data_IF_863144328189
#
_entry.id   IF_863144328189
#
_cell.length_a   1.000
_cell.length_b   1.000
_cell.length_c   1.000
_cell.angle_alpha   90.00
_cell.angle_beta   90.00
_cell.angle_gamma   90.00
#
_symmetry.space_group_name_H-M   'P 1'
#
loop_
_entity.id
_entity.type
_entity.pdbx_description
1 polymer ?
#
# COMPACT_ATOMS: atom_id res chain seq x y z
N UNK A 1 -21.52 -26.89 4.49
CA UNK A 1 -21.35 -28.12 3.89
C UNK A 1 -20.19 -28.28 2.78
N UNK A 2 -20.35 -27.50 1.39
CA UNK A 2 -19.86 -27.29 0.18
C UNK A 2 -18.26 -27.36 0.11
N UNK A 3 -17.70 -27.19 1.05
CA UNK A 3 -15.77 -26.53 1.36
C UNK A 3 -15.00 -27.06 0.18
N UNK A 4 -15.28 -28.88 0.23
CA UNK A 4 -14.43 -29.24 -0.35
C UNK A 4 -15.07 -30.07 -1.79
N UNK A 5 -16.44 -29.74 -2.29
CA UNK A 5 -17.14 -30.89 -3.61
C UNK A 5 -16.15 -30.40 -4.70
N UNK A 6 -15.25 -29.82 -4.81
CA UNK A 6 -14.42 -29.42 -5.80
C UNK A 6 -13.13 -30.45 -5.98
N UNK A 7 -12.70 -31.11 -4.58
CA UNK A 7 -12.11 -32.15 -4.66
C UNK A 7 -12.50 -33.68 -5.31
N UNK A 8 -14.41 -33.41 -5.40
CA UNK A 8 -14.64 -34.73 -6.30
C UNK A 8 -14.85 -34.43 -7.76
N UNK A 9 -14.55 -33.38 -8.02
CA UNK A 9 -14.49 -33.03 -9.44
C UNK A 9 -13.57 -33.05 -9.76
N UNK A 10 -12.44 -33.04 -9.14
CA UNK A 10 -10.67 -33.23 -9.64
C UNK A 10 -10.74 -34.61 -9.54
N UNK A 11 -10.93 -35.51 -8.83
CA UNK A 11 -11.10 -36.89 -8.89
C UNK A 11 -11.69 -37.58 -10.41
N UNK A 12 -12.42 -36.91 -10.47
CA UNK A 12 -13.55 -36.96 -11.63
C UNK A 12 -12.79 -36.48 -13.15
N UNK A 13 -12.03 -36.00 -12.99
CA UNK A 13 -10.90 -34.92 -13.76
C UNK A 13 -10.03 -35.73 -14.00
N UNK A 14 -9.84 -37.05 -13.25
CA UNK A 14 -8.42 -37.76 -13.35
C UNK A 14 -6.82 -37.61 -12.51
N UNK A 15 -7.13 -36.65 -11.88
CA UNK A 15 -6.18 -35.89 -10.80
C UNK A 15 -5.77 -37.70 -9.92
N UNK A 16 -4.61 -37.35 -9.50
CA UNK A 16 -4.13 -38.54 -8.78
C UNK A 16 -4.04 -38.30 -7.25
N UNK A 17 -4.52 -39.23 -6.34
CA UNK A 17 -4.39 -38.77 -5.07
C UNK A 17 -2.99 -37.43 -4.16
N UNK A 18 -2.74 -37.71 -4.96
CA UNK A 18 -0.66 -37.13 -5.10
C UNK A 18 -0.85 -35.83 -5.12
N UNK A 19 -1.55 -35.50 -6.55
CA UNK A 19 -1.57 -34.36 -6.73
C UNK A 19 -2.44 -33.59 -6.30
N UNK A 20 -3.72 -33.88 -6.06
CA UNK A 20 -4.65 -33.34 -4.92
C UNK A 20 -4.06 -33.08 -3.76
N UNK A 21 -3.23 -34.31 -2.29
CA UNK A 21 -2.49 -33.92 -1.73
C UNK A 21 -1.93 -32.58 -1.90
N UNK A 22 -0.82 -32.78 -3.02
CA UNK A 22 0.01 -31.42 -3.56
C UNK A 22 -0.79 -30.44 -3.25
N UNK A 23 -2.25 -30.05 -4.11
CA UNK A 23 -2.76 -28.82 -3.81
C UNK A 23 -3.43 -28.16 -2.76
N UNK A 24 -4.15 -29.46 -2.10
CA UNK A 24 -4.49 -28.91 -0.55
C UNK A 24 -2.78 -28.45 0.23
N UNK A 25 -1.80 -28.64 0.15
CA UNK A 25 -0.74 -28.58 0.89
C UNK A 25 -0.56 -27.64 0.41
N UNK A 26 -0.33 -26.90 -1.17
CA UNK A 26 -0.24 -25.79 -1.76
C UNK A 26 -0.96 -24.44 -1.26
N UNK A 27 -2.55 -24.72 -1.16
CA UNK A 27 -3.71 -24.18 -0.47
C UNK A 27 -3.08 -23.85 0.38
N UNK A 28 -3.15 -24.88 1.58
CA UNK A 28 -2.95 -24.57 3.30
C UNK A 28 -1.71 -23.83 3.12
N UNK A 29 -0.74 -23.66 2.64
CA UNK A 29 0.59 -23.04 2.48
C UNK A 29 0.74 -21.78 2.15
N UNK A 30 0.19 -21.05 1.08
CA UNK A 30 -0.05 -20.02 0.23
C UNK A 30 -1.25 -19.29 0.94
N UNK A 31 -2.39 -19.91 1.12
CA UNK A 31 -3.80 -19.03 1.66
C UNK A 31 -3.03 -17.88 2.59
N UNK A 32 -3.99 -16.87 2.32
CA UNK A 32 -5.06 -15.79 1.35
C UNK A 32 -4.05 -15.73 0.00
N UNK A 33 -2.64 -16.48 -0.14
CA UNK A 33 -1.75 -15.49 -1.03
C UNK A 33 -1.98 -16.15 -2.61
N UNK A 34 -2.23 -15.38 -3.58
CA UNK A 34 -1.85 -15.92 -5.20
C UNK A 34 -0.62 -15.69 -5.33
N UNK A 35 0.15 -16.82 -5.81
CA UNK A 35 2.00 -16.32 -5.88
C UNK A 35 1.56 -16.13 -7.48
N UNK A 36 2.47 -14.52 -7.96
CA UNK A 36 2.24 -13.69 -9.32
C UNK A 36 4.26 -13.87 -9.46
N UNK A 37 3.75 -13.84 -11.02
CA UNK A 37 5.48 -13.58 -11.78
C UNK A 37 5.07 -12.11 -11.95
N UNK A 38 6.45 -11.82 -11.79
CA UNK A 38 6.50 -10.15 -11.65
C UNK A 38 6.12 -9.58 -13.12
N UNK A 39 5.48 -8.74 -13.66
CA UNK A 39 5.17 -8.23 -14.58
C UNK A 39 6.44 -7.04 -15.21
N UNK A 40 7.35 -7.35 -16.46
CA UNK A 40 8.04 -6.23 -16.44
C UNK A 40 7.65 -5.12 -17.56
N UNK A 41 7.33 -4.40 -16.57
CA UNK A 41 6.99 -2.87 -17.17
C UNK A 41 8.17 -1.88 -17.23
N UNK A 42 7.63 -1.02 -18.26
CA UNK A 42 9.13 -0.18 -19.01
C UNK A 42 9.25 1.06 -17.21
N UNK A 43 10.38 1.50 -16.79
CA UNK A 43 10.49 2.33 -15.95
C UNK A 43 9.60 3.25 -16.05
N UNK A 44 8.92 4.19 -14.71
CA UNK A 44 7.80 4.97 -14.71
C UNK A 44 8.63 5.37 -13.71
N UNK A 45 8.63 7.24 -13.76
CA UNK A 45 8.89 8.10 -12.55
C UNK A 45 7.81 9.00 -12.41
N UNK A 46 7.89 9.32 -11.32
CA UNK A 46 6.68 10.01 -10.71
C UNK A 46 7.32 11.86 -11.30
N UNK A 47 6.00 12.36 -11.82
CA UNK A 47 5.74 13.48 -12.90
C UNK A 47 5.02 14.20 -11.26
N UNK A 48 6.33 15.65 -11.00
CA UNK A 48 5.98 16.18 -9.49
C UNK A 48 4.48 16.96 -10.19
N UNK A 49 4.90 17.25 -11.44
CA UNK A 49 3.73 18.25 -12.22
C UNK A 49 2.66 18.10 -12.61
N UNK A 50 2.70 16.79 -12.76
CA UNK A 50 1.75 16.32 -13.86
C UNK A 50 -0.18 16.27 -13.16
N UNK A 51 -0.75 16.71 -13.63
CA UNK A 51 -2.24 16.77 -14.01
C UNK A 51 -2.93 16.20 -14.42
N UNK A 52 -4.23 15.33 -14.62
CA UNK A 52 -4.88 14.90 -15.70
C UNK A 52 -5.49 16.06 -16.02
N UNK A 53 -5.97 15.80 -17.36
CA UNK A 53 -6.48 16.68 -18.45
C UNK A 53 -8.25 17.03 -17.36
N UNK A 54 -8.09 18.21 -17.72
CA UNK A 54 -9.53 18.60 -17.10
C UNK A 54 -9.70 18.44 -15.51
N UNK A 55 -8.49 18.11 -14.65
CA UNK A 55 -8.34 18.27 -13.06
C UNK A 55 -8.48 19.43 -12.62
N UNK A 56 -9.27 19.75 -11.83
CA UNK A 56 -9.72 20.73 -10.68
C UNK A 56 -8.38 20.96 -10.56
N UNK A 57 -7.46 20.59 -10.25
CA UNK A 57 -6.15 21.06 -9.90
C UNK A 57 -5.16 21.77 -10.56
N UNK A 58 -5.50 21.56 -11.84
CA UNK A 58 -4.92 22.66 -13.31
C UNK A 58 -6.22 23.53 -13.17
N UNK A 59 -5.48 24.69 -12.80
CA UNK A 59 -6.09 25.93 -12.84
C UNK A 59 -5.64 26.76 -14.40
N UNK A 60 -4.98 25.87 -15.79
CA UNK A 60 -4.93 26.52 -16.64
C UNK A 60 -6.13 26.16 -17.70
N UNK A 61 -6.48 26.96 -18.35
CA UNK A 61 -7.05 26.94 -19.69
C UNK A 61 -8.28 25.67 -19.87
N UNK A 62 -9.33 25.57 -19.56
CA UNK A 62 -10.69 24.95 -20.57
C UNK A 62 -10.61 25.47 -21.82
N UNK A 63 -9.04 26.01 -22.70
CA UNK A 63 -9.43 26.21 -23.90
C UNK A 63 -9.33 25.19 -24.68
N UNK A 64 -10.61 24.77 -25.20
CA UNK A 64 -10.76 24.29 -26.78
C UNK A 64 -10.38 23.26 -27.13
N UNK A 65 -10.63 21.89 -26.59
CA UNK A 65 -10.59 20.68 -27.06
C UNK A 65 -12.07 20.70 -28.11
N UNK A 66 -12.03 21.42 -29.17
CA UNK A 66 -12.87 20.99 -30.38
C UNK A 66 -12.48 18.87 -30.71
N UNK A 67 -13.01 18.12 -29.34
CA UNK A 67 -13.94 16.81 -29.91
C UNK A 67 -15.07 16.80 -30.00
N UNK A 68 -15.60 16.53 -31.01
CA UNK A 68 -16.78 16.27 -31.19
C UNK A 68 -17.30 15.06 -30.24
N UNK A 69 -18.09 15.05 -29.41
CA UNK A 69 -18.57 13.34 -28.38
C UNK A 69 -18.99 12.56 -29.63
N UNK A 70 -17.84 12.11 -30.41
CA UNK A 70 -18.00 10.48 -30.73
C UNK A 70 -18.35 9.04 -30.05
N UNK A 71 -19.65 9.07 -30.54
CA UNK A 71 -20.54 8.13 -29.62
C UNK A 71 -19.77 6.97 -29.35
N UNK A 72 -19.15 6.79 -28.18
CA UNK A 72 -18.20 5.96 -27.55
C UNK A 72 -19.06 4.36 -27.96
N UNK A 73 -18.15 3.66 -28.54
CA UNK A 73 -19.25 2.39 -29.28
C UNK A 73 -18.89 1.28 -28.25
N UNK A 74 -19.59 0.40 -27.37
CA UNK A 74 -19.94 -0.73 -26.68
C UNK A 74 -18.27 -1.51 -26.72
N UNK A 75 -17.97 -1.45 -27.99
CA UNK A 75 -16.35 -2.58 -28.07
C UNK A 75 -15.28 -1.50 -27.95
N UNK A 76 -15.40 -0.29 -27.95
CA UNK A 76 -14.72 0.83 -27.08
C UNK A 76 -14.56 0.52 -25.31
N UNK A 77 -15.59 0.80 -25.03
CA UNK A 77 -15.50 0.86 -23.75
C UNK A 77 -15.52 -0.85 -23.20
N UNK A 78 -15.67 -1.88 -23.48
CA UNK A 78 -14.94 -2.88 -23.08
C UNK A 78 -13.44 -3.10 -23.25
N UNK A 79 -12.51 -2.86 -24.61
CA UNK A 79 -11.68 -2.40 -24.30
C UNK A 79 -11.21 -1.03 -23.66
N UNK A 80 -11.80 -0.31 -22.96
CA UNK A 80 -11.19 0.94 -22.77
C UNK A 80 -10.65 0.01 -20.56
N UNK A 81 -12.03 -0.76 -20.35
CA UNK A 81 -12.50 -1.56 -18.92
C UNK A 81 -11.13 -2.63 -18.85
N UNK A 82 -10.93 -3.38 -20.10
CA UNK A 82 -9.55 -4.23 -19.77
C UNK A 82 -8.54 -3.85 -19.57
N UNK A 83 -8.56 -2.89 -20.09
CA UNK A 83 -7.07 -1.87 -20.33
C UNK A 83 -7.05 -0.99 -18.94
N UNK A 84 -7.64 -0.69 -18.30
CA UNK A 84 -8.05 0.24 -16.86
C UNK A 84 -7.76 -1.30 -15.66
N UNK A 85 -8.12 -2.48 -16.11
CA UNK A 85 -8.04 -3.29 -15.21
C UNK A 85 -7.18 -3.98 -15.29
N UNK A 86 -6.29 -3.70 -16.31
CA UNK A 86 -4.65 -4.39 -16.63
C UNK A 86 -3.77 -3.46 -16.18
N UNK A 87 -4.17 -1.89 -16.20
CA UNK A 87 -3.23 -0.82 -14.88
C UNK A 87 -3.24 -1.20 -13.86
N UNK A 88 -4.55 -1.31 -13.51
CA UNK A 88 -5.11 -1.65 -11.56
C UNK A 88 -4.25 -2.60 -11.57
N UNK A 89 -4.07 -3.81 -12.04
CA UNK A 89 -3.57 -5.27 -11.43
C UNK A 89 -1.73 -4.96 -11.56
N UNK A 90 -1.13 -4.44 -12.30
CA UNK A 90 -0.11 -3.50 -12.37
C UNK A 90 0.25 -2.72 -11.19
N UNK A 91 -0.52 -1.54 -10.90
CA UNK A 91 -0.36 -1.03 -9.21
C UNK A 91 -0.42 -1.72 -8.43
N UNK A 92 -1.22 -2.80 -8.57
CA UNK A 92 -1.53 -3.81 -7.33
C UNK A 92 -0.41 -4.41 -7.22
N UNK A 93 0.50 -5.17 -8.14
CA UNK A 93 1.79 -5.70 -8.27
C UNK A 93 2.36 -5.26 -7.50
N UNK A 94 2.70 -3.87 -8.00
CA UNK A 94 4.06 -2.87 -7.75
C UNK A 94 3.44 -2.26 -5.96
N UNK A 95 2.15 -1.99 -5.41
CA UNK A 95 1.92 -1.66 -4.04
C UNK A 95 2.55 -2.61 -3.06
N UNK A 96 1.87 -3.73 -3.86
CA UNK A 96 1.47 -4.97 -2.78
C UNK A 96 0.72 -4.55 -1.60
N UNK A 97 0.44 -5.42 -0.80
CA UNK A 97 -0.34 -5.22 0.41
C UNK A 97 0.83 -4.92 1.71
N UNK A 98 0.59 -3.63 1.88
CA UNK A 98 1.63 -2.65 1.89
C UNK A 98 3.33 -2.45 1.50
N UNK A 99 3.35 -2.49 0.66
CA UNK A 99 4.72 -2.95 0.19
C UNK A 99 5.20 -4.08 -0.39
N UNK A 100 4.33 -5.62 0.67
CA UNK A 100 4.46 -6.90 0.39
C UNK A 100 3.40 -7.29 -0.77
N UNK A 101 4.35 -8.06 -1.89
CA UNK A 101 3.77 -8.25 -2.82
C UNK A 101 4.43 -10.15 -3.12
N UNK A 102 3.61 -11.05 -3.24
CA UNK A 102 3.78 -12.48 -3.59
C UNK A 102 4.42 -13.02 -4.74
N UNK A 103 5.98 -12.51 -5.12
CA UNK A 103 6.33 -12.69 -6.22
C UNK A 103 7.10 -14.03 -6.14
N UNK A 104 7.37 -15.00 -5.17
CA UNK A 104 8.36 -16.09 -5.18
C UNK A 104 7.06 -16.72 -3.71
N UNK A 105 7.30 -18.07 -3.81
CA UNK A 105 7.34 -19.07 -3.25
C UNK A 105 8.04 -19.24 -1.62
N UNK A 106 9.17 -18.62 -1.96
CA UNK A 106 10.02 -18.22 -1.16
C UNK A 106 9.87 -16.71 -0.39
N UNK A 107 9.17 -16.84 0.62
CA UNK A 107 8.60 -15.47 1.84
C UNK A 107 10.25 -14.96 2.01
N UNK A 108 11.34 -15.39 2.31
CA UNK A 108 12.22 -14.85 2.45
C UNK A 108 12.88 -13.66 1.35
N UNK A 109 12.48 -14.06 0.36
CA UNK A 109 12.27 -12.74 -0.51
C UNK A 109 11.21 -11.98 -0.62
N UNK A 110 10.78 -11.19 0.21
CA UNK A 110 9.56 -10.40 0.22
C UNK A 110 10.24 -9.61 0.92
N UNK A 111 9.64 -8.15 1.03
CA UNK A 111 10.05 -6.82 1.59
C UNK A 111 9.57 -6.95 3.07
N UNK A 112 8.80 -7.87 3.43
CA UNK A 112 8.03 -8.17 5.00
C UNK A 112 7.14 -9.58 5.25
N UNK A 113 6.44 -9.52 5.75
CA UNK A 113 5.57 -10.38 6.43
C UNK A 113 3.83 -9.88 6.59
N UNK A 114 3.22 -10.61 6.33
CA UNK A 114 1.96 -10.11 6.45
C UNK A 114 0.68 -11.23 7.31
N UNK A 115 0.55 -11.01 8.21
CA UNK A 115 -0.23 -12.02 9.09
C UNK A 115 -1.68 -11.79 9.21
N UNK A 116 -2.71 -12.91 8.59
CA UNK A 116 -3.65 -12.79 8.91
C UNK A 116 -4.41 -13.40 9.66
N UNK A 117 -5.62 -12.71 10.06
CA UNK A 117 -6.63 -13.23 11.50
C UNK A 117 -7.01 -14.20 11.23
N UNK A 118 -7.94 -14.74 11.99
CA UNK A 118 -9.20 -15.50 12.35
C UNK A 118 -9.82 -16.38 10.76
N UNK A 119 -10.48 -15.23 10.46
CA UNK A 119 -11.44 -15.14 9.20
C UNK A 119 -10.66 -14.51 7.78
N UNK A 120 -9.19 -14.25 7.91
CA UNK A 120 -8.79 -13.59 6.74
C UNK A 120 -9.56 -12.29 5.80
N UNK A 121 -9.96 -11.86 6.60
CA UNK A 121 -10.82 -10.22 6.15
C UNK A 121 -9.95 -9.48 7.23
N UNK A 122 -9.16 -9.68 8.21
CA UNK A 122 -8.26 -8.69 9.12
C UNK A 122 -6.82 -9.37 8.56
N UNK A 123 -5.27 -8.28 8.53
CA UNK A 123 -4.22 -8.56 8.55
C UNK A 123 -3.19 -7.41 9.09
N UNK A 124 -2.48 -8.09 9.55
CA UNK A 124 -1.12 -6.95 9.96
C UNK A 124 -0.19 -7.12 9.53
N UNK A 125 0.92 -6.15 8.41
CA UNK A 125 1.90 -6.11 7.88
C UNK A 125 3.22 -5.41 8.44
N UNK A 126 4.33 -6.16 8.17
CA UNK A 126 5.25 -5.46 8.71
C UNK A 126 6.64 -5.94 7.68
N UNK A 127 7.60 -4.95 8.35
CA UNK A 127 8.97 -5.40 7.61
C UNK A 127 9.51 -5.68 8.26
N UNK A 128 9.79 -6.90 8.08
CA UNK A 128 11.16 -7.73 9.68
C UNK A 128 12.63 -7.57 9.50
N UNK A 129 13.09 -7.61 11.35
CA UNK A 129 14.14 -6.97 11.26
C UNK A 129 14.80 -9.06 11.29
N UNK A 130 15.51 -9.04 9.92
CA UNK A 130 16.16 -10.05 10.49
C UNK A 130 17.59 -10.24 10.88
N UNK A 131 17.53 -10.88 12.24
CA UNK A 131 18.77 -10.81 12.61
C UNK A 131 19.43 -12.14 12.32
N UNK A 132 20.43 -11.79 11.53
CA UNK A 132 21.50 -12.61 11.30
C UNK A 132 23.28 -11.66 11.15
N UNK A 133 23.90 -12.00 12.35
CA UNK A 133 25.18 -11.37 12.02
C UNK A 133 25.48 -9.87 11.65
N UNK A 134 25.09 -8.89 11.93
CA UNK A 134 24.93 -7.48 12.56
C UNK A 134 24.88 -6.88 11.05
N UNK A 135 24.18 -7.49 9.94
CA UNK A 135 23.82 -6.31 8.73
C UNK A 135 21.91 -6.27 9.01
N UNK A 136 21.80 -5.93 9.95
CA UNK A 136 20.22 -6.30 10.35
C UNK A 136 18.97 -4.60 9.89
N UNK A 137 20.32 -3.72 9.49
CA UNK A 137 19.84 -2.29 9.21
C UNK A 137 19.67 -1.72 8.10
N UNK A 138 21.27 -2.14 7.29
CA UNK A 138 21.17 -1.94 5.89
C UNK A 138 19.87 -3.13 4.70
N UNK A 139 19.98 -4.57 5.52
CA UNK A 139 19.31 -5.17 4.69
C UNK A 139 17.79 -4.59 4.88
N UNK A 140 17.34 -3.84 5.83
CA UNK A 140 15.77 -3.55 6.63
C UNK A 140 15.58 -2.14 5.62
N UNK A 141 16.87 -1.06 5.45
CA UNK A 141 16.55 -0.22 4.50
C UNK A 141 16.48 -0.17 2.94
N UNK A 142 17.54 -1.32 2.62
CA UNK A 142 17.21 -2.19 1.25
C UNK A 142 15.54 -2.33 0.91
N UNK A 143 15.24 -2.85 1.74
CA UNK A 143 13.42 -3.95 1.58
C UNK A 143 12.77 -2.16 1.45
N UNK A 144 12.57 -1.29 2.83
CA UNK A 144 12.58 -0.14 2.69
C UNK A 144 12.07 0.77 1.27
N UNK A 145 13.89 0.55 0.97
CA UNK A 145 13.70 1.80 -0.42
C UNK A 145 13.41 0.89 -1.20
N UNK A 146 13.26 -0.60 -1.76
CA UNK A 146 12.70 -1.46 -2.75
C UNK A 146 11.11 -1.03 -3.13
N UNK A 147 10.42 -1.20 -1.66
CA UNK A 147 9.21 -1.24 -2.09
C UNK A 147 8.51 0.36 -2.08
N UNK A 148 9.68 1.18 -1.70
CA UNK A 148 9.25 2.78 -2.03
C UNK A 148 9.42 2.86 -3.20
N UNK A 149 10.43 2.55 -4.01
CA UNK A 149 10.81 2.43 -5.20
C UNK A 149 9.52 1.88 -6.37
N UNK A 150 9.35 0.89 -6.08
CA UNK A 150 8.04 0.31 -6.50
C UNK A 150 6.87 0.89 -6.16
N UNK A 151 6.53 1.61 -5.02
CA UNK A 151 5.06 2.51 -5.51
C UNK A 151 5.40 3.50 -5.90
N UNK A 152 6.64 4.42 -6.22
CA UNK A 152 7.18 5.30 -7.18
C UNK A 152 6.87 4.92 -8.68
N UNK A 153 6.74 4.00 -8.81
CA UNK A 153 6.65 2.96 -10.09
C UNK A 153 5.36 3.03 -10.49
N UNK A 154 4.83 2.57 -9.16
CA UNK A 154 3.33 2.49 -9.63
C UNK A 154 2.43 3.67 -9.71
N UNK A 155 2.84 4.87 -9.38
CA UNK A 155 2.08 6.24 -9.21
C UNK A 155 2.96 6.75 -10.90
N UNK A 156 3.35 6.65 -11.16
CA UNK A 156 4.54 6.80 -12.45
C UNK A 156 3.69 6.26 -13.96
N UNK A 157 3.20 5.02 -12.83
CA UNK A 157 2.45 3.72 -14.36
C UNK A 157 1.42 4.81 -14.13
N UNK A 158 0.26 5.12 -12.95
CA UNK A 158 -1.05 5.29 -12.85
C UNK A 158 -1.15 6.97 -13.38
N UNK A 159 -0.12 7.47 -13.27
CA UNK A 159 -0.29 8.99 -13.98
C UNK A 159 -0.33 8.94 -15.51
N UNK A 160 0.99 8.30 -15.90
CA UNK A 160 0.31 7.97 -17.57
C UNK A 160 -0.57 7.63 -17.57
N UNK A 161 -1.58 6.30 -17.09
CA UNK A 161 -2.45 6.31 -17.67
C UNK A 161 -3.70 7.27 -17.30
N UNK A 162 -3.46 8.03 -16.70
CA UNK A 162 -4.40 8.94 -16.60
C UNK A 162 -5.45 8.87 -15.54
N UNK A 163 -4.79 7.91 -14.35
CA UNK A 163 -5.42 8.01 -13.12
C UNK A 163 -5.25 8.07 -11.77
N UNK A 164 -4.19 9.36 -12.00
CA UNK A 164 -3.53 10.16 -10.77
C UNK A 164 -2.58 11.30 -10.74
N UNK A 165 -2.70 12.47 -10.27
CA UNK A 165 -2.44 13.68 -10.62
C UNK A 165 -0.62 13.70 -9.80
N UNK A 166 -0.04 15.26 -9.48
CA UNK A 166 0.87 15.23 -8.95
C UNK A 166 -0.01 14.89 -6.93
N UNK A 167 -0.46 14.62 -6.76
CA UNK A 167 -0.84 14.12 -5.10
C UNK A 167 -2.26 13.26 -5.59
N UNK A 168 -2.50 12.07 -4.39
CA UNK A 168 -3.71 11.05 -4.13
C UNK A 168 -4.42 11.78 -2.77
N UNK A 169 -5.35 10.91 -2.77
CA UNK A 169 -6.16 11.42 -1.38
C UNK A 169 -6.16 10.14 -0.60
N UNK A 170 -6.10 10.11 0.88
CA UNK A 170 -6.35 9.01 1.73
C UNK A 170 -7.54 9.79 2.54
N UNK A 171 -8.56 8.76 3.11
CA UNK A 171 -9.40 8.89 4.14
C UNK A 171 -8.69 8.98 5.40
N UNK A 172 -8.83 10.14 6.25
CA UNK A 172 -8.18 10.06 7.61
C UNK A 172 -9.85 9.67 8.91
N UNK A 173 -9.52 8.44 9.71
CA UNK A 173 -10.82 8.69 10.52
C UNK A 173 -10.00 8.89 12.12
N UNK A 174 -10.74 10.09 12.90
CA UNK A 174 -10.48 10.50 14.46
C UNK A 174 -11.53 10.87 14.96
N UNK A 175 -11.13 10.69 16.16
CA UNK A 175 -11.87 11.08 16.68
C UNK A 175 -12.38 12.91 17.76
N UNK A 176 -13.32 13.33 17.83
CA UNK A 176 -12.76 15.11 18.72
C UNK A 176 -12.94 14.75 20.11
N UNK A 177 -11.65 15.67 20.28
CA UNK A 177 -11.15 15.58 21.45
C UNK A 177 -12.15 15.90 22.70
N UNK A 178 -13.39 16.72 22.07
CA UNK A 178 -14.32 17.17 23.19
C UNK A 178 -15.83 16.46 23.36
N UNK A 179 -16.58 16.17 24.53
CA UNK A 179 -18.03 15.13 24.36
C UNK A 179 -18.85 15.76 23.96
N UNK A 180 -19.23 14.95 23.16
CA UNK A 180 -19.77 13.64 22.93
C UNK A 180 -18.54 13.25 21.70
N UNK A 181 -17.76 12.09 22.03
CA UNK A 181 -16.72 11.37 21.21
C UNK A 181 -17.11 11.37 19.89
N UNK A 182 -17.10 12.14 19.31
CA UNK A 182 -17.69 11.38 17.44
C UNK A 182 -16.45 10.93 16.44
N UNK A 183 -16.99 9.82 15.87
CA UNK A 183 -15.81 9.51 14.91
C UNK A 183 -16.08 10.15 13.40
N UNK A 184 -15.13 11.31 12.87
CA UNK A 184 -15.15 11.91 11.33
C UNK A 184 -14.09 11.38 10.82
N UNK A 185 -14.97 11.64 9.64
CA UNK A 185 -13.81 11.07 8.18
C UNK A 185 -13.27 12.59 7.81
N UNK A 186 -11.88 12.51 7.59
CA UNK A 186 -11.67 13.74 6.58
C UNK A 186 -11.13 13.29 5.03
N UNK A 187 -10.99 13.86 4.53
CA UNK A 187 -10.26 13.52 2.73
C UNK A 187 -9.05 14.67 3.08
N UNK A 188 -7.64 13.80 3.26
CA UNK A 188 -6.47 13.95 3.35
C UNK A 188 -5.53 14.07 1.88
N UNK A 189 -4.45 15.07 1.46
CA UNK A 189 -4.33 14.76 0.56
C UNK A 189 -2.65 14.54 0.45
N UNK A 190 -1.82 13.60 -0.10
CA UNK A 190 -0.91 13.89 0.20
C UNK A 190 0.18 13.88 -1.50
N UNK A 191 1.19 14.93 -1.18
CA UNK A 191 1.91 15.25 -2.32
C UNK A 191 3.06 14.14 -2.82
N UNK A 192 2.89 13.90 -3.97
CA UNK A 192 4.04 12.91 -4.67
C UNK A 192 5.03 13.46 -4.15
N UNK A 193 5.33 14.52 -5.06
CA UNK A 193 7.26 15.34 -4.13
C UNK A 193 7.06 15.18 -3.28
N UNK A 194 6.73 15.28 -2.29
CA UNK A 194 7.41 14.60 -1.22
C UNK A 194 7.70 12.76 -0.92
N UNK A 195 7.04 11.88 -1.70
CA UNK A 195 7.41 10.83 -1.84
C UNK A 195 8.36 10.78 -2.55
N UNK A 196 8.44 10.98 -3.77
CA UNK A 196 9.44 11.41 -4.73
C UNK A 196 10.94 11.55 -3.96
N UNK A 197 11.12 12.69 -3.06
CA UNK A 197 11.89 12.96 -2.24
C UNK A 197 12.59 12.14 -1.23
N UNK A 198 11.56 11.35 -0.11
CA UNK A 198 11.93 10.76 0.34
C UNK A 198 12.79 9.61 -0.02
N UNK A 199 12.48 8.68 -1.45
CA UNK A 199 12.95 7.77 -2.03
C UNK A 199 14.58 8.52 -2.25
N UNK A 200 15.08 9.72 -2.89
CA UNK A 200 16.08 9.80 -2.84
C UNK A 200 16.83 10.14 -2.18
N UNK A 201 16.23 10.74 -0.31
CA UNK A 201 16.89 10.65 0.60
C UNK A 201 17.39 9.08 1.16
N UNK A 202 16.38 8.16 1.17
CA UNK A 202 16.79 6.65 1.48
C UNK A 202 17.32 6.21 0.93
N UNK A 203 18.12 6.37 -0.84
CA UNK A 203 18.52 6.14 -1.67
C UNK A 203 19.94 6.52 -1.47
N UNK A 204 20.46 7.84 -0.84
CA UNK A 204 21.30 8.29 -0.48
C UNK A 204 21.69 7.49 1.09
N UNK A 205 21.19 7.75 1.98
CA UNK A 205 21.64 6.63 3.63
C UNK A 205 21.57 5.21 3.19
N UNK A 206 21.14 4.48 2.53
CA UNK A 206 21.10 3.44 2.09
C UNK A 206 22.35 2.77 1.56
N UNK A 207 23.17 3.89 0.68
CA UNK A 207 24.17 4.20 0.14
C UNK A 207 25.92 4.34 1.47
N UNK A 208 25.47 4.81 2.07
CA UNK A 208 26.25 5.57 2.88
C UNK A 208 26.24 4.21 4.44
N UNK A 209 25.13 3.55 4.71
CA UNK A 209 25.27 1.89 5.57
C UNK A 209 26.26 0.84 4.38
N UNK A 210 25.45 0.91 3.40
CA UNK A 210 26.49 -0.31 2.78
C UNK A 210 28.29 0.02 2.87
N UNK A 211 28.46 1.21 2.80
CA UNK A 211 29.81 1.94 3.29
C UNK A 211 30.27 1.66 4.22
N UNK A 212 29.15 1.27 5.39
CA UNK A 212 29.44 1.39 7.31
C UNK A 212 30.26 2.95 6.96
N UNK A 213 29.71 3.49 7.00
CA UNK A 213 29.67 5.34 7.66
C UNK A 213 28.78 5.75 7.77
N UNK A 214 27.36 5.30 7.33
CA UNK A 214 26.02 6.05 8.40
C UNK A 214 25.94 6.13 9.45
N UNK A 215 25.31 7.06 10.02
CA UNK A 215 24.93 7.93 11.32
C UNK A 215 23.34 7.85 11.44
N UNK A 216 23.19 8.15 12.66
CA UNK A 216 21.54 8.35 12.83
C UNK A 216 21.66 9.70 11.94
N UNK A 217 21.92 10.37 12.29
CA UNK A 217 22.13 12.36 11.64
C UNK A 217 21.79 12.08 10.27
N UNK A 218 22.18 11.25 9.82
CA UNK A 218 21.62 10.73 8.05
C UNK A 218 20.45 10.99 7.91
N UNK A 219 19.49 10.01 8.84
CA UNK A 219 18.14 10.27 8.55
C UNK A 219 17.08 11.05 8.79
N UNK A 220 18.08 12.68 9.31
CA UNK A 220 16.78 13.41 9.64
C UNK A 220 16.06 13.91 8.75
N UNK A 221 16.87 13.86 7.45
CA UNK A 221 16.18 14.30 6.14
C UNK A 221 14.88 13.80 5.47
N UNK A 222 15.02 12.46 6.11
CA UNK A 222 13.66 11.41 5.53
C UNK A 222 13.03 11.45 7.03
N UNK A 223 12.78 11.46 7.82
CA UNK A 223 12.11 12.04 9.20
C UNK A 223 11.62 13.58 9.04
N UNK A 224 12.34 14.24 8.60
CA UNK A 224 11.60 15.33 8.04
C UNK A 224 10.49 14.84 7.06
N UNK A 225 10.38 14.34 6.00
CA UNK A 225 10.26 14.08 5.14
C UNK A 225 8.87 13.26 5.87
N UNK A 226 8.83 12.01 6.30
CA UNK A 226 8.14 11.32 6.73
C UNK A 226 7.28 12.06 7.43
N UNK A 227 7.63 12.81 8.72
CA UNK A 227 6.80 14.20 9.49
C UNK A 227 5.97 14.75 8.36
N UNK A 228 5.94 15.38 7.47
CA UNK A 228 5.37 16.07 6.11
C UNK A 228 4.68 15.15 5.84
N UNK A 229 4.78 13.51 5.21
CA UNK A 229 3.83 12.77 5.26
C UNK A 229 2.39 12.97 5.97
N UNK A 230 2.78 12.41 7.22
CA UNK A 230 2.13 11.85 8.27
C UNK A 230 1.32 12.99 8.82
N UNK A 231 1.92 14.26 8.74
CA UNK A 231 1.04 15.46 9.17
C UNK A 231 -0.43 15.91 8.21
N UNK A 232 -0.33 14.99 7.24
CA UNK A 232 -1.74 15.06 6.88
C UNK A 232 -2.45 13.87 7.71
N UNK A 233 -2.27 12.89 8.06
CA UNK A 233 -3.20 11.96 9.01
C UNK A 233 -3.14 11.89 10.55
N UNK A 234 -1.52 12.81 11.04
CA UNK A 234 -1.82 12.43 12.60
C UNK A 234 -1.53 14.36 13.13
N UNK A 235 -2.49 14.29 14.03
CA UNK A 235 -2.36 16.19 14.27
C UNK A 235 -1.44 16.20 15.45
N UNK A 236 -1.50 15.24 16.18
CA UNK A 236 0.08 15.47 16.73
C UNK A 236 1.67 14.80 16.69
N UNK A 237 2.19 15.11 15.63
CA UNK A 237 3.65 14.57 14.98
C UNK A 237 4.96 14.60 15.94
N UNK A 238 5.01 15.66 17.24
CA UNK A 238 5.53 15.19 18.40
C UNK A 238 6.67 14.18 18.49
N UNK A 239 6.11 13.20 18.51
CA UNK A 239 6.85 11.88 18.79
C UNK A 239 7.52 11.49 17.59
N UNK A 240 7.52 11.81 16.47
CA UNK A 240 8.60 11.72 15.58
C UNK A 240 9.78 12.82 15.61
N UNK A 241 9.82 14.10 16.28
CA UNK A 241 10.69 15.00 16.49
C UNK A 241 11.53 14.79 17.30
N UNK A 242 11.98 13.70 17.76
CA UNK A 242 12.84 13.17 19.07
C UNK A 242 14.28 12.85 18.18
N UNK A 243 14.75 14.19 18.31
CA UNK A 243 16.50 13.88 17.86
C UNK A 243 17.16 13.13 18.23
N UNK A 244 16.70 12.64 18.97
CA UNK A 244 17.25 11.51 20.21
C UNK A 244 17.30 10.18 20.15
N UNK A 245 15.67 10.30 19.27
CA UNK A 245 15.65 8.56 18.69
C UNK A 245 16.84 8.05 17.62
N UNK A 246 17.01 6.71 18.30
CA UNK A 246 17.93 5.74 17.74
C UNK A 246 17.24 5.30 16.70
N UNK A 247 18.53 4.59 16.04
CA UNK A 247 17.97 3.91 14.32
C UNK A 247 16.91 2.94 14.31
N UNK A 248 16.51 2.62 15.55
CA UNK A 248 15.66 1.83 15.09
C UNK A 248 14.26 2.37 15.29
N UNK A 249 14.05 3.66 16.05
CA UNK A 249 12.92 4.24 16.14
C UNK A 249 12.59 5.10 14.51
N UNK A 250 13.52 5.70 13.91
CA UNK A 250 13.73 6.04 12.60
C UNK A 250 13.09 5.26 11.47
N UNK A 251 13.79 3.81 11.46
CA UNK A 251 13.45 2.73 10.77
C UNK A 251 11.84 2.44 10.79
N UNK A 252 11.71 2.33 12.15
CA UNK A 252 9.97 1.89 12.07
C UNK A 252 9.30 2.78 11.31
N UNK A 253 9.35 4.19 11.22
CA UNK A 253 8.74 5.49 10.71
C UNK A 253 9.18 5.47 9.44
N UNK A 254 10.39 5.14 9.13
CA UNK A 254 10.16 5.38 7.53
C UNK A 254 9.64 3.71 6.85
N UNK A 255 9.23 2.56 7.26
CA UNK A 255 8.64 1.07 7.11
C UNK A 255 7.61 1.94 7.42
N UNK A 256 6.75 2.36 8.31
CA UNK A 256 5.42 2.68 8.24
C UNK A 256 4.74 3.67 7.10
N UNK A 257 5.43 4.59 7.19
CA UNK A 257 5.14 5.59 6.05
C UNK A 257 5.21 4.80 4.34
N UNK A 258 6.40 4.14 4.47
CA UNK A 258 6.37 3.45 2.79
C UNK A 258 5.29 2.59 3.21
N UNK A 259 5.08 1.68 4.00
CA UNK A 259 3.84 0.74 4.33
C UNK A 259 2.35 1.25 4.07
N UNK A 260 2.45 2.80 4.71
CA UNK A 260 0.91 3.90 4.66
C UNK A 260 0.87 4.18 3.66
N UNK A 261 1.91 4.43 3.03
CA UNK A 261 1.73 5.22 1.20
C UNK A 261 1.23 3.91 0.43
N UNK A 262 1.91 2.74 0.34
CA UNK A 262 1.07 1.75 -0.51
C UNK A 262 0.09 1.18 -0.22
N UNK A 263 -0.59 0.91 0.83
CA UNK A 263 -2.19 0.98 1.32
C UNK A 263 -2.97 2.18 0.80
N UNK A 264 -2.77 2.95 1.46
CA UNK A 264 -3.05 4.40 1.14
C UNK A 264 -3.56 4.36 -0.66
N UNK A 265 -2.75 4.41 -1.48
CA UNK A 265 -2.54 4.10 -3.09
C UNK A 265 -3.62 3.23 -3.67
N UNK A 266 -3.69 1.94 -2.84
CA UNK A 266 -4.15 0.43 -3.21
C UNK A 266 -5.70 1.11 -2.87
N UNK A 267 -6.01 1.89 -2.19
CA UNK A 267 -6.95 2.34 -1.48
C UNK A 267 -7.60 3.26 -2.40
N UNK A 268 -6.69 4.46 -2.66
CA UNK A 268 -6.92 5.53 -3.74
C UNK A 268 -7.66 4.72 -5.04
N UNK A 269 -6.64 4.07 -5.94
CA UNK A 269 -7.46 3.02 -7.12
C UNK A 269 -8.80 2.60 -6.64
N UNK A 270 -9.14 2.44 -6.40
CA UNK A 270 -10.20 1.73 -5.66
C UNK A 270 -11.16 2.37 -5.07
N UNK A 271 -11.09 3.97 -5.35
CA UNK A 271 -11.73 5.31 -4.91
C UNK A 271 -11.93 5.51 -3.23
N UNK A 272 -10.86 4.39 -2.10
CA UNK A 272 -11.35 4.24 -1.31
C UNK A 272 -12.78 3.72 -0.87
N UNK A 273 -13.77 3.13 -1.62
CA UNK A 273 -14.53 2.34 -1.45
C UNK A 273 -14.51 1.29 -1.50
N UNK A 274 -15.03 0.28 -0.26
CA UNK A 274 -15.17 -1.12 0.05
C UNK A 274 -13.62 -1.86 0.64
N UNK A 275 -13.67 -2.73 0.81
CA UNK A 275 -12.73 -3.64 1.50
C UNK A 275 -11.76 -3.88 0.46
N UNK A 276 -10.16 -3.79 0.64
CA UNK A 276 -9.01 -3.78 -0.19
C UNK A 276 -9.01 -5.53 -1.39
N UNK A 277 -9.47 -5.54 -2.45
CA UNK A 277 -9.13 -6.39 -3.03
C UNK A 277 -8.56 -6.59 -4.29
N UNK A 278 -7.08 -6.60 -3.59
CA UNK A 278 -5.96 -6.62 -4.73
C UNK A 278 -6.27 -8.20 -5.42
N UNK A 279 -5.66 -8.39 -6.57
CA UNK A 279 -5.81 -9.82 -7.29
C UNK A 279 -4.99 -10.75 -6.84
N UNK A 280 -4.01 -10.65 -6.08
CA UNK A 280 -2.95 -11.50 -5.59
C UNK A 280 -3.77 -11.93 -4.36
N UNK A 281 -4.81 -11.36 -3.64
CA UNK A 281 -5.40 -12.00 -2.55
C UNK A 281 -6.80 -13.14 -2.68
N UNK A 282 -7.33 -13.95 -2.26
CA UNK A 282 -8.26 -14.60 -2.44
C UNK A 282 -9.29 -13.99 -1.92
N UNK A 283 -9.26 -13.29 -1.01
CA UNK A 283 -10.07 -12.71 0.09
C UNK A 283 -10.15 -11.26 0.37
N UNK A 284 -11.17 -10.61 -0.07
CA UNK A 284 -11.02 -9.05 0.40
C UNK A 284 -10.49 -8.89 2.03
N UNK A 285 -9.73 -7.61 1.72
CA UNK A 285 -9.18 -7.03 3.36
C UNK A 285 -9.98 -5.84 3.67
N UNK A 286 -10.98 -6.26 4.98
CA UNK A 286 -11.71 -5.20 5.89
C UNK A 286 -10.68 -4.58 6.60
N UNK A 287 -9.88 -4.71 7.12
CA UNK A 287 -9.01 -4.23 8.12
C UNK A 287 -7.55 -4.41 7.81
N UNK A 288 -6.56 -3.56 7.47
CA UNK A 288 -5.00 -3.89 8.01
C UNK A 288 -4.47 -2.63 8.86
N UNK A 289 -3.65 -3.78 9.96
CA UNK A 289 -3.04 -2.98 10.44
C UNK A 289 -1.60 -3.10 10.18
N UNK A 290 -0.99 -1.50 10.16
CA UNK A 290 0.41 -2.04 9.18
C UNK A 290 1.13 -0.83 11.09
N UNK A 291 2.67 -1.66 11.21
CA UNK A 291 3.57 -1.83 12.40
C UNK A 291 5.10 -1.18 12.39
N UNK A 292 5.13 -0.68 10.61
CA UNK A 292 6.06 -0.64 10.20
C UNK A 292 7.29 -1.50 10.52
N UNK A 293 8.18 -1.45 11.23
CA UNK A 293 8.81 -2.60 11.73
C UNK A 293 8.50 -3.51 12.81
N UNK A 294 8.83 -4.60 12.80
CA UNK A 294 8.48 -5.31 13.50
C UNK A 294 8.99 -6.79 14.06
N UNK A 295 8.64 -7.49 15.67
CA UNK A 295 8.99 -8.81 15.54
C UNK A 295 7.31 -9.51 15.81
N UNK A 296 7.08 -10.43 15.55
CA UNK A 296 5.58 -10.78 15.69
C UNK A 296 4.37 -10.63 16.57
N UNK A 297 4.85 -9.80 17.43
CA UNK A 297 4.32 -9.07 18.80
C UNK A 297 4.24 -7.64 18.95
N UNK A 298 3.16 -6.65 18.53
CA UNK A 298 3.24 -5.17 18.67
C UNK A 298 3.90 -4.86 20.32
N UNK A 299 5.17 -4.67 19.91
CA UNK A 299 5.68 -3.57 21.24
C UNK A 299 4.70 -2.16 21.66
N UNK A 300 4.05 -2.01 22.75
CA UNK A 300 4.00 -0.92 22.95
C UNK A 300 4.59 0.44 23.05
N UNK A 301 5.79 0.25 22.72
CA UNK A 301 6.63 1.03 22.27
C UNK A 301 6.77 2.23 21.17
N UNK A 302 5.55 1.68 19.87
CA UNK A 302 5.58 1.83 18.34
C UNK A 302 4.36 2.29 18.11
N UNK A 303 4.32 3.13 17.96
CA UNK A 303 2.79 3.76 16.92
C UNK A 303 1.91 2.55 15.84
N UNK A 304 1.25 2.44 15.66
CA UNK A 304 0.73 1.73 14.44
C UNK A 304 -0.47 2.21 14.07
N UNK A 305 -0.92 1.93 12.44
CA UNK A 305 -2.04 2.84 11.59
C UNK A 305 -2.54 1.61 11.14
N UNK A 306 -3.83 2.06 11.48
CA UNK A 306 -4.86 1.04 11.42
C UNK A 306 -5.59 1.62 10.35
N UNK A 307 -6.17 0.95 9.00
CA UNK A 307 -6.46 1.06 8.19
C UNK A 307 -8.13 0.47 8.07
N UNK A 308 -9.60 0.43 8.48
CA UNK A 308 -10.70 -0.02 8.64
C UNK A 308 -11.58 0.25 7.93
N UNK A 309 -12.86 -0.36 7.25
CA UNK A 309 -14.30 0.46 6.87
C UNK A 309 -15.05 1.06 8.05
N UNK A 310 -15.36 1.93 7.08
CA UNK A 310 -16.20 2.92 8.25
C UNK A 310 -17.42 3.57 6.69
N UNK A 311 -18.63 3.08 7.82
CA UNK A 311 -19.62 3.71 7.17
C UNK A 311 -19.92 4.98 7.22
N UNK A 312 -20.03 5.99 6.27
CA UNK A 312 -20.46 7.47 6.09
C UNK A 312 -21.75 7.60 6.79
N UNK A 313 -21.81 8.66 7.45
CA UNK A 313 -23.61 8.29 7.80
C UNK A 313 -24.65 9.53 6.42
N UNK A 314 -24.37 10.12 5.83
CA UNK A 314 -24.18 11.13 5.12
C UNK A 314 -24.43 10.61 3.69
N UNK A 315 -23.53 10.11 3.61
CA UNK A 315 -22.85 9.45 2.09
C UNK A 315 -23.18 8.09 1.58
N UNK A 316 -23.39 7.00 2.91
CA UNK A 316 -23.15 5.71 2.82
C UNK A 316 -23.91 4.99 1.72
N UNK A 317 -25.07 5.62 1.90
CA UNK A 317 -26.23 4.80 0.65
C UNK A 317 -26.12 5.11 -0.58
N UNK A 318 -25.51 6.68 -1.13
CA UNK A 318 -24.77 6.94 -2.32
C UNK A 318 -23.63 6.20 -2.29
N UNK A 319 -22.44 6.46 -2.03
CA UNK A 319 -21.76 5.06 -2.15
C UNK A 319 -22.25 3.55 -2.32
N UNK A 320 -23.08 3.01 -1.40
CA UNK A 320 -23.74 1.65 -1.86
C UNK A 320 -22.34 0.75 -1.06
N UNK A 321 -21.70 1.63 0.08
CA UNK A 321 -20.90 0.88 0.56
C UNK A 321 -19.77 1.54 1.31
N UNK A 322 -19.23 0.30 2.11
CA UNK A 322 -17.96 1.59 3.25
C UNK A 322 -17.30 1.90 2.87
N UNK A 323 -16.51 2.65 3.33
CA UNK A 323 -15.03 3.78 3.00
C UNK A 323 -13.85 3.36 3.83
N UNK A 324 -13.06 2.46 2.98
CA UNK A 324 -11.64 2.41 3.76
C UNK A 324 -10.92 3.38 4.40
N UNK A 325 -11.06 3.56 5.53
CA UNK A 325 -10.49 5.43 6.54
C UNK A 325 -9.16 4.82 7.76
N UNK A 326 -8.19 5.40 7.43
CA UNK A 326 -7.02 5.12 8.29
C UNK A 326 -7.20 6.04 9.63
N UNK A 327 -6.45 5.38 10.43
CA UNK A 327 -6.54 6.00 11.69
C UNK A 327 -5.05 5.73 12.43
N UNK A 328 -4.40 6.23 13.53
CA UNK A 328 -3.31 5.82 14.46
C UNK A 328 -3.73 5.03 15.27
N UNK A 329 -3.56 3.59 15.31
CA UNK A 329 -3.65 3.12 16.55
C UNK A 329 -2.53 2.82 18.04
N UNK A 330 -3.07 3.00 18.75
CA UNK A 330 -1.96 2.84 20.39
C UNK A 330 -1.72 1.74 20.87
#
# INVERSE_FOLDING_TARGET
>A
ADSYAWLGELKEMGYSLDDISRLLKEDTENSPWIIIERQRTRSCRIDRKYHMNGCVHFRGQWASSQHDPECISVASLDADTERRENVIRVIQEYCGLAGISPHSQDRSKWNGSVCFHENLQGSTAMYEIRESNGRSVSGLIGRISNALADFCHAVGYAQKAGLCCSSFTILRKFLTDDPPYQAYVDVCRIELGLVASLLQQISLVKNLLDENIGTSEDFDSCMQLVEDIFSSIWTSPQILNDRSSGIDKRMHFLALAVQFLCLGFLSYIQAHTGALRPFFLDRPQKRVVIIGTGHSTPSHDYPSIEAELVQLTCMGDMIKDSVLAFSFAH
#
